data_IF_367211262463
#
_entry.id   IF_367211262463
#
_cell.length_a   1.000
_cell.length_b   1.000
_cell.length_c   1.000
_cell.angle_alpha   90.00
_cell.angle_beta   90.00
_cell.angle_gamma   90.00
#
_symmetry.space_group_name_H-M   'P 1'
#
loop_
_entity.id
_entity.type
_entity.pdbx_description
1 polymer ?
#
# COMPACT_ATOMS: atom_id res chain seq x y z
N UNK A 1 -1.02 0.30 26.90
CA UNK A 1 -0.53 -0.37 25.01
C UNK A 1 0.76 0.62 25.18
N UNK A 2 1.68 -0.49 24.97
CA UNK A 2 2.96 0.61 24.18
C UNK A 2 3.00 1.62 22.80
N UNK A 3 3.42 2.68 23.10
CA UNK A 3 2.97 3.82 21.51
C UNK A 3 3.33 2.94 20.42
N UNK A 4 4.52 2.25 20.29
CA UNK A 4 4.60 1.42 19.07
C UNK A 4 3.84 0.86 18.68
N UNK A 5 2.92 -0.07 19.40
CA UNK A 5 1.81 -1.35 18.83
C UNK A 5 0.54 0.15 18.78
N UNK A 6 0.51 0.91 19.87
CA UNK A 6 -0.88 1.98 19.20
C UNK A 6 -0.59 2.11 17.66
N UNK A 7 0.95 2.63 16.99
CA UNK A 7 0.81 3.58 15.71
C UNK A 7 1.10 2.00 15.14
N UNK A 8 1.03 1.35 15.24
CA UNK A 8 1.06 -0.11 14.03
C UNK A 8 -0.63 -0.25 13.73
N UNK A 9 -1.35 -0.64 15.00
CA UNK A 9 -3.02 -0.65 14.83
C UNK A 9 -2.92 0.52 13.87
N UNK A 10 -3.00 2.40 14.43
CA UNK A 10 -3.41 3.28 13.46
C UNK A 10 -2.90 2.76 12.27
N UNK A 11 -1.56 2.77 11.61
CA UNK A 11 -1.48 2.48 10.40
C UNK A 11 -1.71 1.34 9.36
N UNK A 12 -1.92 0.07 10.73
CA UNK A 12 -2.80 -0.99 10.00
C UNK A 12 -4.51 -0.52 9.40
N UNK A 13 -5.09 0.14 10.25
CA UNK A 13 -6.56 0.96 10.04
C UNK A 13 -6.02 1.79 8.91
N UNK A 14 -5.15 2.74 8.68
CA UNK A 14 -5.01 3.53 6.96
C UNK A 14 -4.84 2.50 6.09
N UNK A 15 -4.14 1.29 6.35
CA UNK A 15 -4.09 0.43 5.06
C UNK A 15 -5.35 0.14 4.95
N UNK A 16 -6.52 -0.57 5.85
CA UNK A 16 -7.63 -1.25 5.38
C UNK A 16 -8.70 -0.34 5.14
N UNK A 17 -8.43 1.28 5.09
CA UNK A 17 -8.99 2.34 4.50
C UNK A 17 -8.94 2.29 3.22
N UNK A 18 -7.57 2.23 3.10
CA UNK A 18 -7.02 2.54 1.17
C UNK A 18 -7.40 0.95 0.29
N UNK A 19 -7.38 -0.06 1.03
CA UNK A 19 -7.57 -1.14 0.54
C UNK A 19 -9.76 -0.93 0.23
N UNK A 20 -10.55 -0.84 1.17
CA UNK A 20 -11.75 -0.28 0.90
C UNK A 20 -12.44 0.18 -0.09
N UNK A 21 -11.39 1.00 -0.24
CA UNK A 21 -11.42 2.51 -1.10
C UNK A 21 -11.23 1.71 -2.56
N UNK A 22 -10.03 0.97 -2.94
CA UNK A 22 -9.48 -0.14 -4.04
C UNK A 22 -10.53 -0.80 -4.29
N UNK A 23 -11.34 -1.36 -3.48
CA UNK A 23 -12.62 -2.71 -4.00
C UNK A 23 -13.47 -1.96 -4.34
N UNK A 24 -13.86 -0.73 -3.52
CA UNK A 24 -15.15 0.33 -4.28
C UNK A 24 -14.91 0.43 -5.80
N UNK A 25 -13.18 1.16 -6.14
CA UNK A 25 -13.17 1.61 -7.49
C UNK A 25 -13.58 0.41 -8.47
N UNK A 26 -12.33 -1.17 -7.82
CA UNK A 26 -12.86 -2.35 -8.67
C UNK A 26 -14.26 -2.57 -9.14
N UNK A 27 -15.00 -2.58 -7.41
CA UNK A 27 -17.02 -2.46 -8.37
C UNK A 27 -17.29 -1.72 -8.64
N UNK A 28 -16.93 -0.33 -8.65
CA UNK A 28 -17.53 0.71 -9.67
C UNK A 28 -17.10 0.35 -11.48
N UNK A 29 -15.29 -0.13 -11.53
CA UNK A 29 -15.14 -0.59 -12.58
C UNK A 29 -15.89 -1.76 -13.50
N UNK A 30 -16.38 -2.69 -12.40
CA UNK A 30 -17.47 -3.55 -12.80
C UNK A 30 -18.68 -3.34 -13.07
N UNK A 31 -19.53 -2.54 -12.71
CA UNK A 31 -20.50 -1.78 -13.07
C UNK A 31 -20.63 -1.38 -14.50
N UNK A 32 -19.53 -0.55 -14.48
CA UNK A 32 -19.69 0.74 -15.42
C UNK A 32 -18.86 -0.70 -16.85
N UNK A 33 -18.70 -1.86 -16.93
CA UNK A 33 -19.01 -2.55 -17.63
C UNK A 33 -20.05 -3.17 -17.77
N UNK A 34 -21.20 -3.54 -16.95
CA UNK A 34 -22.57 -4.05 -17.22
C UNK A 34 -23.00 -2.69 -17.70
N UNK A 35 -22.98 -1.72 -17.73
CA UNK A 35 -23.70 0.03 -18.32
C UNK A 35 -23.44 0.03 -19.92
N UNK A 36 -22.30 -0.83 -20.49
CA UNK A 36 -21.36 -0.59 -21.36
C UNK A 36 -21.07 0.55 -21.70
N UNK A 37 -19.94 0.99 -20.25
CA UNK A 37 -19.40 2.49 -20.34
C UNK A 37 -18.27 2.25 -21.78
N UNK A 38 -17.86 3.47 -21.96
CA UNK A 38 -16.83 4.04 -23.05
C UNK A 38 -15.60 3.44 -22.26
N UNK A 39 -14.79 3.24 -23.66
CA UNK A 39 -13.49 2.86 -23.20
C UNK A 39 -12.55 3.95 -22.82
N UNK A 40 -12.95 5.19 -22.91
CA UNK A 40 -12.18 6.30 -22.25
C UNK A 40 -12.39 6.40 -20.83
N UNK A 41 -13.78 6.21 -20.36
CA UNK A 41 -14.57 6.09 -19.00
C UNK A 41 -13.82 4.75 -18.40
N UNK A 42 -13.71 3.95 -18.75
CA UNK A 42 -12.77 2.19 -18.01
C UNK A 42 -11.38 2.78 -18.01
N UNK A 43 -10.38 3.60 -18.83
CA UNK A 43 -9.34 3.71 -18.92
C UNK A 43 -8.91 4.65 -17.73
N UNK A 44 -9.74 6.11 -17.49
CA UNK A 44 -10.10 6.17 -16.41
C UNK A 44 -10.04 5.64 -14.99
N UNK A 45 -11.18 5.04 -14.60
CA UNK A 45 -11.03 4.31 -13.58
C UNK A 45 -9.83 3.58 -13.20
N UNK A 46 -9.41 3.06 -14.69
CA UNK A 46 -7.95 1.84 -14.27
C UNK A 46 -7.23 2.69 -13.91
N UNK A 47 -7.10 3.98 -14.30
CA UNK A 47 -5.84 4.57 -13.96
C UNK A 47 -5.69 5.22 -12.59
N UNK A 48 -7.07 6.06 -12.30
CA UNK A 48 -7.22 6.10 -10.64
C UNK A 48 -6.87 4.87 -9.98
N UNK A 49 -7.31 3.57 -10.23
CA UNK A 49 -7.26 2.82 -9.70
C UNK A 49 -5.94 2.15 -9.33
N UNK A 50 -5.17 2.50 -10.39
CA UNK A 50 -3.76 2.22 -10.45
C UNK A 50 -2.95 3.53 -9.18
N UNK A 51 -3.25 4.14 -9.79
CA UNK A 51 -2.73 5.58 -8.52
C UNK A 51 -3.07 5.33 -7.30
N UNK A 52 -4.46 3.81 -7.16
CA UNK A 52 -4.57 4.15 -5.53
C UNK A 52 -3.49 2.67 -5.14
N UNK A 53 -3.30 1.90 -5.83
CA UNK A 53 -2.34 1.10 -5.34
C UNK A 53 -1.16 1.51 -5.65
N UNK A 54 -0.58 2.56 -6.14
CA UNK A 54 0.53 2.59 -5.80
C UNK A 54 0.69 3.46 -4.81
N UNK A 55 -0.19 4.21 -4.18
CA UNK A 55 -0.38 4.87 -3.09
C UNK A 55 -0.51 4.41 -1.48
N UNK A 56 -0.82 2.65 -1.64
CA UNK A 56 -1.12 1.98 -0.94
C UNK A 56 0.49 1.06 -0.81
N UNK A 57 1.25 0.92 -1.98
CA UNK A 57 2.52 0.10 -2.10
C UNK A 57 3.59 0.98 -1.10
N UNK A 58 3.17 2.41 -1.57
CA UNK A 58 4.29 3.58 -0.93
C UNK A 58 3.98 3.45 0.77
N UNK A 59 3.33 3.76 0.97
CA UNK A 59 2.50 3.66 2.62
C UNK A 59 2.89 2.02 3.02
N UNK A 60 3.18 0.97 2.56
CA UNK A 60 3.41 -0.13 3.11
C UNK A 60 4.82 -0.32 3.54
N UNK A 61 5.75 0.43 2.31
CA UNK A 61 7.06 0.44 2.16
C UNK A 61 7.66 1.36 3.43
N UNK A 62 6.82 2.47 3.78
CA UNK A 62 6.83 3.65 4.75
C UNK A 62 7.04 3.15 5.77
N UNK A 63 5.45 2.14 6.31
CA UNK A 63 5.47 1.78 7.57
C UNK A 63 5.97 0.54 7.75
N UNK A 64 6.78 0.04 6.96
CA UNK A 64 8.04 -1.03 7.38
C UNK A 64 9.12 -0.42 7.49
N UNK A 65 9.43 0.56 7.21
CA UNK A 65 11.06 1.47 7.02
C UNK A 65 10.98 1.99 8.96
N UNK A 66 9.69 2.33 8.84
CA UNK A 66 9.27 2.91 10.33
C UNK A 66 9.51 1.86 11.42
N UNK A 67 8.84 0.89 11.06
CA UNK A 67 8.61 -0.08 12.25
C UNK A 67 10.02 -0.72 12.01
N UNK A 68 10.57 -1.08 11.40
CA UNK A 68 11.63 -2.20 11.57
C UNK A 68 13.20 -1.71 11.24
N UNK A 69 12.84 -0.64 10.69
CA UNK A 69 14.39 0.25 10.60
C UNK A 69 14.51 0.98 11.42
N UNK A 70 13.83 2.37 11.51
CA UNK A 70 13.81 3.55 12.34
C UNK A 70 13.67 2.73 13.80
N UNK A 71 12.75 2.13 14.07
CA UNK A 71 12.38 1.60 15.59
C UNK A 71 13.19 0.73 15.94
N UNK A 72 14.32 -0.22 15.29
CA UNK A 72 14.99 -1.23 15.28
C UNK A 72 15.64 -1.11 17.09
N UNK A 73 15.81 -2.18 17.16
CA UNK A 73 16.36 -2.48 18.55
C UNK A 73 18.09 -2.05 18.82
N UNK A 74 18.59 -2.62 17.20
CA UNK A 74 20.17 -2.05 17.36
C UNK A 74 20.12 -1.82 15.86
N UNK A 75 21.55 -1.26 15.93
CA UNK A 75 22.17 -1.63 13.89
C UNK A 75 22.14 -2.44 13.23
N UNK A 76 22.24 -3.57 13.76
CA UNK A 76 22.28 -5.00 13.04
C UNK A 76 20.82 -5.19 12.87
N UNK A 77 20.00 -5.10 13.76
CA UNK A 77 18.01 -5.37 13.36
C UNK A 77 17.93 -4.24 12.30
N UNK A 78 18.16 -3.42 12.05
CA UNK A 78 18.24 -2.19 11.04
C UNK A 78 18.86 -2.44 9.54
N UNK A 79 19.93 -2.73 10.11
CA UNK A 79 20.65 -2.72 8.86
C UNK A 79 20.01 -4.38 8.06
N UNK A 80 19.65 -5.52 8.88
CA UNK A 80 18.84 -6.51 8.34
C UNK A 80 17.48 -5.93 7.21
N UNK A 81 17.10 -5.30 8.37
CA UNK A 81 15.54 -5.17 7.79
C UNK A 81 15.69 -3.90 6.56
N UNK A 82 16.87 -3.04 6.65
CA UNK A 82 16.74 -2.19 5.38
C UNK A 82 17.71 -3.45 4.10
N UNK A 83 17.70 -4.24 4.31
CA UNK A 83 18.70 -5.18 3.25
C UNK A 83 17.27 -5.77 2.82
N UNK A 84 16.74 -6.53 3.61
CA UNK A 84 15.39 -7.42 3.13
C UNK A 84 14.54 -6.76 2.38
N UNK A 85 14.10 -5.42 2.74
CA UNK A 85 13.55 -4.52 1.80
C UNK A 85 13.73 -3.92 0.69
N UNK A 86 15.14 -3.89 0.58
CA UNK A 86 15.87 -3.52 -0.60
C UNK A 86 15.66 -4.81 -1.83
N UNK A 87 15.95 -5.87 -1.10
CA UNK A 87 15.41 -7.07 -1.94
C UNK A 87 14.49 -6.98 -2.58
N UNK A 88 13.45 -7.05 -1.42
CA UNK A 88 11.78 -7.04 -2.04
C UNK A 88 11.65 -5.81 -3.44
N UNK A 89 12.22 -4.48 -2.57
CA UNK A 89 11.86 -3.63 -3.98
C UNK A 89 12.33 -4.01 -5.10
N UNK A 90 13.39 -5.00 -5.13
CA UNK A 90 14.35 -5.05 -6.69
C UNK A 90 13.64 -6.03 -7.24
N UNK A 91 12.90 -7.10 -6.73
CA UNK A 91 12.37 -8.21 -7.24
C UNK A 91 10.90 -7.76 -7.45
N UNK A 92 10.26 -6.78 -6.83
CA UNK A 92 8.62 -6.95 -7.33
C UNK A 92 8.38 -5.30 -7.83
N UNK A 93 9.03 -4.49 -7.57
CA UNK A 93 8.89 -2.86 -8.20
C UNK A 93 10.35 -2.63 -9.19
N UNK A 94 11.27 -3.18 -9.92
CA UNK A 94 12.02 -3.28 -10.84
C UNK A 94 11.64 -4.58 -11.90
#
# INVERSE_FOLDING_TARGET
MPAAEGEKLSERAKLQKRLSRIRGQVEAMRRALDTDASCAKLLQQATACRGALDGFIAEVIEDHIRDRVVRASDHAAATAAAEELIEIVHSYLT
#
